data_IF_836826924082
#
_entry.id   IF_836826924082
#
_cell.length_a   1.000
_cell.length_b   1.000
_cell.length_c   1.000
_cell.angle_alpha   90.00
_cell.angle_beta   90.00
_cell.angle_gamma   90.00
#
_symmetry.space_group_name_H-M   'P 1'
#
loop_
_entity.id
_entity.type
_entity.pdbx_description
1 polymer ?
#
# COMPACT_ATOMS: atom_id res chain seq x y z
N UNK A 1 -11.68 14.55 -11.49
CA UNK A 1 -12.04 13.32 -10.81
C UNK A 1 -11.15 12.76 -10.02
N UNK A 2 -11.47 12.11 -8.83
CA UNK A 2 -10.47 11.79 -7.77
C UNK A 2 -10.97 9.74 -7.90
N UNK A 3 -9.34 9.11 -8.14
CA UNK A 3 -10.32 7.94 -7.95
C UNK A 3 -9.80 7.33 -6.52
N UNK A 4 -10.22 6.03 -6.16
CA UNK A 4 -9.97 4.90 -4.83
C UNK A 4 -9.87 4.11 -5.06
N UNK A 5 -9.14 3.13 -4.61
CA UNK A 5 -8.63 1.56 -4.37
C UNK A 5 -10.30 1.27 -3.57
N UNK A 6 -11.21 0.03 -3.87
CA UNK A 6 -11.99 -0.13 -3.29
C UNK A 6 -11.97 -1.77 -2.86
N UNK A 7 -11.46 -2.18 -1.78
CA UNK A 7 -11.08 -3.61 -1.20
C UNK A 7 -11.87 -4.32 -0.51
N UNK A 8 -13.05 -3.83 -0.53
CA UNK A 8 -14.04 -4.16 0.58
C UNK A 8 -14.15 -5.52 0.14
N UNK A 9 -15.00 -5.79 -0.74
CA UNK A 9 -15.31 -7.52 -1.35
C UNK A 9 -13.99 -7.72 -1.85
N UNK A 10 -13.44 -7.45 -2.87
CA UNK A 10 -12.31 -8.40 -3.61
C UNK A 10 -11.05 -7.36 -3.46
N UNK A 11 -9.89 -7.98 -3.32
CA UNK A 11 -8.56 -7.41 -3.17
C UNK A 11 -7.63 -8.85 -2.94
N UNK A 12 -6.42 -8.14 -2.87
CA UNK A 12 -5.67 -9.44 -2.76
C UNK A 12 -4.94 -9.21 -0.99
N UNK A 13 -4.22 -9.30 -0.74
CA UNK A 13 -3.86 -9.70 1.12
C UNK A 13 -3.36 -8.06 1.39
N UNK A 14 -3.54 -7.36 0.86
CA UNK A 14 -2.44 -6.21 1.34
C UNK A 14 -3.94 -5.45 2.16
N UNK A 15 -5.07 -5.56 1.63
CA UNK A 15 -6.08 -5.25 2.25
C UNK A 15 -6.13 -5.25 3.65
N UNK A 16 -5.73 -6.22 4.21
CA UNK A 16 -5.46 -6.80 5.71
C UNK A 16 -4.42 -5.74 6.54
N UNK A 17 -3.69 -4.87 6.12
CA UNK A 17 -2.60 -4.08 6.24
C UNK A 17 -3.14 -3.38 7.44
N UNK A 18 -2.73 -2.94 8.30
CA UNK A 18 -3.03 -1.87 9.71
C UNK A 18 -2.51 -0.66 9.43
N UNK A 19 -3.25 0.34 9.67
CA UNK A 19 -2.70 1.69 10.10
C UNK A 19 -1.57 1.66 11.69
N UNK A 20 -0.59 2.75 11.57
CA UNK A 20 -0.16 3.11 12.61
C UNK A 20 0.47 4.47 12.32
N UNK A 21 0.35 5.41 13.40
CA UNK A 21 1.28 6.60 13.66
C UNK A 21 2.54 6.30 13.39
N UNK A 22 3.08 5.12 13.65
CA UNK A 22 4.51 5.25 13.51
C UNK A 22 5.04 3.89 12.42
N UNK A 23 4.12 4.06 11.13
CA UNK A 23 4.50 3.11 10.28
C UNK A 23 5.84 2.54 9.58
N UNK A 24 5.98 1.13 9.23
CA UNK A 24 7.37 0.46 8.89
C UNK A 24 7.29 0.29 7.55
N UNK A 25 5.88 0.40 6.96
CA UNK A 25 6.07 0.80 5.32
C UNK A 25 5.31 2.26 5.27
N UNK A 26 5.69 2.32 3.83
CA UNK A 26 4.86 3.47 2.86
C UNK A 26 4.09 2.92 1.67
N UNK A 27 2.81 3.85 1.26
CA UNK A 27 2.35 3.78 -0.12
C UNK A 27 3.36 4.17 -0.90
N UNK A 28 3.49 4.01 -2.01
CA UNK A 28 3.83 4.51 -3.19
C UNK A 28 3.88 4.31 -4.62
N UNK A 29 3.31 5.34 -5.38
CA UNK A 29 2.92 4.99 -6.94
C UNK A 29 4.02 4.35 -7.70
N UNK A 30 4.18 3.09 -8.63
CA UNK A 30 4.39 2.27 -8.99
C UNK A 30 4.11 2.63 -10.67
N UNK A 31 4.87 3.32 -11.69
CA UNK A 31 4.51 3.25 -12.86
C UNK A 31 5.49 2.29 -14.10
N UNK A 32 4.54 0.96 -13.77
CA UNK A 32 4.96 -0.06 -14.63
C UNK A 32 3.83 -0.36 -15.50
N UNK A 33 4.06 -0.17 -16.99
CA UNK A 33 2.87 -0.48 -17.82
C UNK A 33 1.58 0.04 -17.87
N UNK A 34 1.81 1.02 -17.14
CA UNK A 34 0.38 2.24 -17.55
C UNK A 34 0.00 2.80 -18.78
N UNK A 35 -1.00 2.87 -19.20
CA UNK A 35 -1.11 3.98 -20.10
C UNK A 35 -1.60 5.31 -19.53
N UNK A 36 -2.14 5.35 -18.33
CA UNK A 36 -2.99 6.58 -18.01
C UNK A 36 -2.05 6.70 -16.24
N UNK A 37 -1.29 7.93 -16.51
CA UNK A 37 -0.29 8.26 -14.90
C UNK A 37 -1.83 8.30 -14.12
N UNK A 38 -2.86 8.96 -14.01
CA UNK A 38 -3.80 8.92 -12.60
C UNK A 38 -4.20 7.96 -11.99
N UNK A 39 -3.79 6.69 -12.47
CA UNK A 39 -4.44 5.02 -12.33
C UNK A 39 -2.72 4.35 -11.90
N UNK A 40 -1.82 5.06 -11.10
CA UNK A 40 -0.77 4.12 -10.83
C UNK A 40 -0.77 2.96 -9.94
N UNK A 41 0.13 2.07 -9.94
CA UNK A 41 -0.32 0.89 -8.91
C UNK A 41 0.58 1.23 -8.32
N UNK A 42 -0.59 0.81 -6.48
CA UNK A 42 0.18 1.51 -5.50
C UNK A 42 0.88 -0.04 -4.72
N UNK A 43 2.06 0.22 -4.12
CA UNK A 43 2.69 -0.54 -3.90
C UNK A 43 3.32 -0.17 -2.22
N UNK A 44 3.30 -1.23 -1.43
CA UNK A 44 4.48 -0.75 -0.46
C UNK A 44 5.38 -0.95 -0.39
N UNK A 45 6.78 -0.47 0.36
CA UNK A 45 7.74 -0.12 0.48
C UNK A 45 8.27 -0.19 2.22
N UNK A 46 8.98 -1.28 2.63
CA UNK A 46 9.96 -0.96 4.42
C UNK A 46 10.36 0.36 4.13
N UNK A 47 10.81 1.13 5.08
CA UNK A 47 10.79 2.42 5.49
C UNK A 47 12.14 1.53 6.32
N UNK A 48 12.41 0.39 7.00
CA UNK A 48 13.13 0.07 7.73
C UNK A 48 13.08 -1.65 8.09
N UNK A 49 14.21 -2.18 8.59
CA UNK A 49 14.23 -3.73 8.46
C UNK A 49 13.52 -4.35 9.14
N UNK A 50 12.48 -4.92 8.80
CA UNK A 50 11.64 -6.07 9.29
C UNK A 50 11.71 -7.24 10.09
N UNK A 51 11.71 -7.57 10.90
CA UNK A 51 11.82 -8.81 11.51
C UNK A 51 11.05 -9.69 11.35
N UNK A 52 10.93 -10.88 11.54
CA UNK A 52 9.77 -11.96 11.16
C UNK A 52 9.14 -12.00 13.02
N UNK A 53 7.91 -11.98 12.39
CA UNK A 53 6.68 -11.37 13.34
C UNK A 53 6.33 -10.09 14.05
N UNK A 54 6.76 -9.24 13.40
CA UNK A 54 6.69 -7.76 13.32
C UNK A 54 5.93 -7.31 12.19
N UNK A 55 4.39 -6.97 12.81
CA UNK A 55 3.21 -6.31 12.39
C UNK A 55 4.04 -5.15 11.24
N UNK A 56 3.09 -5.82 9.71
CA UNK A 56 3.34 -4.73 8.83
C UNK A 56 2.26 -3.43 8.57
N UNK A 57 2.75 -2.22 8.67
CA UNK A 57 2.05 -1.14 8.69
C UNK A 57 2.00 -0.28 7.94
N UNK A 58 1.23 0.70 7.75
CA UNK A 58 1.21 2.04 6.93
C UNK A 58 0.14 3.15 8.03
N UNK A 59 0.89 4.43 6.86
CA UNK A 59 -0.43 5.62 7.52
C UNK A 59 -1.39 5.50 6.64
N UNK A 60 -2.90 5.28 7.13
CA UNK A 60 -3.50 5.58 6.28
C UNK A 60 -3.78 6.94 5.95
#
# INVERSE_FOLDING_TARGET
SIFVMDASRVGNFTRFVNHSCSPNCCVLPLYVDVQNKRKPLLTFWTRQTIVAGDEITISY
#
